data_IF_337355215586
#
_entry.id   IF_337355215586
#
_cell.length_a   1.000
_cell.length_b   1.000
_cell.length_c   1.000
_cell.angle_alpha   90.00
_cell.angle_beta   90.00
_cell.angle_gamma   90.00
#
_symmetry.space_group_name_H-M   'P 1'
#
loop_
_entity.id
_entity.type
_entity.pdbx_description
1 polymer ?
#
# COMPACT_ATOMS: atom_id res chain seq x y z
N UNK A 1 -7.34 -15.48 -14.32
CA UNK A 1 -8.05 -16.66 -14.53
C UNK A 1 -7.07 -17.28 -13.07
N UNK A 2 -7.56 -18.08 -12.40
CA UNK A 2 -6.83 -19.03 -11.49
C UNK A 2 -6.70 -20.29 -11.59
N UNK A 3 -5.16 -20.87 -11.53
CA UNK A 3 -5.12 -22.25 -12.33
C UNK A 3 -4.59 -22.56 -11.18
N UNK A 4 -5.18 -23.70 -10.53
CA UNK A 4 -4.59 -24.82 -9.27
C UNK A 4 -2.94 -25.20 -9.73
N UNK A 5 -2.14 -25.24 -9.07
CA UNK A 5 -0.73 -25.91 -9.30
C UNK A 5 -0.20 -26.74 -8.41
N UNK A 6 1.21 -27.11 -8.26
CA UNK A 6 1.32 -28.32 -7.19
C UNK A 6 3.02 -27.48 -6.72
N UNK A 7 3.02 -27.51 -5.82
CA UNK A 7 4.08 -27.12 -4.75
C UNK A 7 5.28 -28.45 -4.64
N UNK A 8 6.52 -28.33 -4.54
CA UNK A 8 7.39 -29.24 -4.49
C UNK A 8 8.57 -28.62 -3.65
N UNK A 9 9.52 -29.50 -3.19
CA UNK A 9 11.08 -29.28 -2.58
C UNK A 9 11.81 -29.53 -4.18
N UNK A 10 12.92 -27.93 -3.43
CA UNK A 10 13.88 -28.34 -4.37
C UNK A 10 14.92 -27.56 -3.77
N UNK A 11 15.60 -28.85 -3.44
CA UNK A 11 16.29 -28.58 -2.79
C UNK A 11 16.51 -28.69 -0.91
N UNK A 12 16.84 -27.46 -0.12
CA UNK A 12 16.81 -26.50 0.99
C UNK A 12 15.46 -26.32 1.09
N UNK A 13 14.74 -25.99 -0.16
CA UNK A 13 13.49 -25.21 -0.34
C UNK A 13 12.24 -25.49 -1.12
N UNK A 14 11.04 -24.59 -0.89
CA UNK A 14 10.39 -24.94 -1.61
C UNK A 14 10.14 -24.52 -2.96
N UNK A 15 9.27 -24.44 -3.93
CA UNK A 15 9.14 -24.16 -5.08
C UNK A 15 7.73 -24.08 -5.43
N UNK A 16 7.00 -23.40 -6.35
CA UNK A 16 6.02 -23.23 -6.87
C UNK A 16 6.12 -23.59 -7.97
N UNK A 17 4.87 -24.55 -9.33
CA UNK A 17 5.09 -24.29 -10.80
C UNK A 17 4.69 -23.38 -11.60
N UNK A 18 4.72 -22.41 -11.85
CA UNK A 18 4.28 -21.41 -12.60
C UNK A 18 4.00 -21.95 -13.86
N UNK A 19 2.37 -22.17 -14.08
CA UNK A 19 1.98 -22.15 -15.74
C UNK A 19 2.11 -21.10 -16.89
N UNK A 20 2.47 -21.78 -18.10
CA UNK A 20 2.87 -21.00 -18.93
C UNK A 20 1.78 -19.87 -19.68
N UNK A 21 0.81 -19.96 -19.04
CA UNK A 21 -0.74 -19.33 -19.35
C UNK A 21 -0.34 -17.84 -18.15
N UNK A 22 0.31 -18.15 -17.14
CA UNK A 22 0.70 -17.23 -16.38
C UNK A 22 1.75 -16.40 -16.24
N UNK A 23 2.78 -17.12 -17.30
CA UNK A 23 3.76 -16.30 -17.64
C UNK A 23 3.72 -14.98 -17.89
N UNK A 24 4.74 -13.42 -17.94
CA UNK A 24 4.66 -12.34 -18.23
C UNK A 24 4.96 -12.50 -19.27
N UNK A 25 4.76 -12.26 -20.50
CA UNK A 25 5.80 -11.75 -21.91
C UNK A 25 7.44 -11.83 -21.61
N UNK A 26 8.14 -11.24 -20.59
CA UNK A 26 8.98 -11.17 -20.53
C UNK A 26 9.78 -11.91 -18.57
N UNK A 27 10.52 -12.66 -18.55
CA UNK A 27 10.56 -13.77 -17.26
C UNK A 27 11.34 -12.69 -16.56
N UNK A 28 11.07 -11.98 -15.41
CA UNK A 28 12.32 -11.19 -14.92
C UNK A 28 13.44 -12.13 -13.99
N UNK A 29 14.21 -11.72 -14.04
CA UNK A 29 15.43 -12.75 -13.44
C UNK A 29 15.49 -12.68 -12.24
N UNK A 30 14.73 -11.69 -11.34
CA UNK A 30 14.95 -11.60 -9.83
C UNK A 30 13.38 -11.22 -9.19
N UNK A 31 12.62 -11.81 -8.11
CA UNK A 31 11.26 -11.10 -7.81
C UNK A 31 11.65 -10.93 -6.22
N UNK A 32 10.85 -10.44 -5.77
CA UNK A 32 10.38 -10.53 -4.64
C UNK A 32 9.13 -10.66 -3.56
N UNK A 33 9.53 -11.56 -2.76
CA UNK A 33 7.66 -12.33 -2.65
C UNK A 33 7.81 -11.89 -1.09
N UNK A 34 6.55 -11.54 -1.11
CA UNK A 34 5.92 -11.05 0.15
C UNK A 34 4.56 -11.77 1.20
N UNK A 35 4.38 -12.36 2.04
CA UNK A 35 3.36 -12.90 2.78
C UNK A 35 2.64 -11.61 3.32
N UNK A 36 1.41 -11.31 3.04
CA UNK A 36 0.38 -10.31 2.75
C UNK A 36 -1.12 -10.66 2.88
N UNK A 37 -1.44 -10.40 4.35
CA UNK A 37 -3.04 -10.35 4.13
C UNK A 37 -3.50 -12.10 4.01
N UNK A 38 -2.63 -13.04 4.25
CA UNK A 38 -2.73 -14.31 3.82
C UNK A 38 -2.77 -15.10 2.59
N UNK A 39 -1.95 -13.75 1.24
CA UNK A 39 -1.31 -14.39 0.49
C UNK A 39 -0.18 -14.08 0.28
N UNK A 40 0.62 -14.88 -1.01
CA UNK A 40 1.68 -14.78 -1.54
C UNK A 40 1.59 -13.52 -2.26
N UNK A 41 2.37 -12.69 -2.40
CA UNK A 41 2.54 -11.45 -3.37
C UNK A 41 4.02 -11.51 -3.88
N UNK A 42 3.78 -12.18 -5.54
CA UNK A 42 5.32 -12.02 -6.14
C UNK A 42 5.66 -11.05 -7.31
N UNK A 43 6.36 -9.99 -6.75
CA UNK A 43 6.71 -8.98 -7.85
C UNK A 43 8.16 -8.65 -8.71
N UNK A 44 7.99 -8.77 -9.86
CA UNK A 44 9.37 -8.19 -10.47
C UNK A 44 10.00 -6.83 -10.15
N UNK A 45 11.68 -7.36 -9.36
CA UNK A 45 12.23 -6.40 -9.19
C UNK A 45 12.51 -5.38 -10.48
N UNK A 46 11.78 -3.85 -10.28
CA UNK A 46 11.92 -3.16 -11.31
C UNK A 46 13.47 -2.60 -11.01
N UNK A 47 14.36 -2.76 -11.89
CA UNK A 47 15.37 -2.03 -12.00
C UNK A 47 15.00 -0.62 -12.09
N UNK A 48 14.55 0.39 -11.50
CA UNK A 48 14.49 1.36 -11.78
C UNK A 48 15.73 2.31 -12.06
N UNK A 49 16.00 2.49 -13.26
CA UNK A 49 16.70 3.50 -13.94
C UNK A 49 17.15 5.01 -13.83
N UNK A 50 17.38 6.02 -12.92
CA UNK A 50 17.46 7.17 -12.75
C UNK A 50 17.77 7.67 -14.60
N UNK A 51 18.22 6.55 -15.13
CA UNK A 51 18.69 7.13 -16.68
C UNK A 51 17.53 8.39 -17.06
N UNK A 52 17.62 9.27 -17.75
CA UNK A 52 16.67 10.43 -18.24
C UNK A 52 16.38 10.96 -17.30
N UNK A 53 16.23 11.13 -16.14
CA UNK A 53 16.26 11.54 -14.82
C UNK A 53 15.94 13.77 -14.91
N UNK A 54 17.64 13.77 -15.34
CA UNK A 54 17.95 15.08 -15.43
C UNK A 54 17.28 15.32 -17.01
N UNK A 55 17.00 14.97 -17.75
CA UNK A 55 16.30 15.25 -19.20
C UNK A 55 14.88 15.68 -18.93
N UNK A 56 14.33 15.46 -17.82
CA UNK A 56 13.14 15.76 -17.47
C UNK A 56 13.24 16.78 -16.27
N UNK A 57 14.15 16.80 -15.88
CA UNK A 57 14.41 18.03 -14.76
C UNK A 57 14.53 19.72 -15.76
N UNK A 58 14.85 19.01 -17.22
CA UNK A 58 14.74 20.66 -17.90
C UNK A 58 13.41 20.88 -18.54
N UNK A 59 12.44 20.25 -18.22
CA UNK A 59 11.35 20.95 -18.03
C UNK A 59 10.49 21.89 -17.10
N UNK A 60 11.26 21.99 -15.82
CA UNK A 60 11.48 22.97 -14.76
C UNK A 60 11.76 24.04 -15.86
N UNK A 61 11.32 25.63 -15.64
CA UNK A 61 11.54 26.86 -15.82
C UNK A 61 12.56 27.14 -14.96
N UNK A 62 13.79 27.84 -15.43
CA UNK A 62 14.84 28.51 -14.67
C UNK A 62 14.58 29.32 -13.32
N UNK A 63 12.78 29.67 -13.68
CA UNK A 63 12.37 30.60 -12.46
C UNK A 63 11.56 29.50 -11.54
N UNK A 64 11.78 28.21 -11.67
CA UNK A 64 11.04 27.29 -11.01
C UNK A 64 11.36 27.12 -9.44
N UNK A 65 10.60 27.91 -8.66
CA UNK A 65 11.04 27.51 -6.97
C UNK A 65 11.99 28.36 -6.47
N UNK A 66 12.07 29.33 -7.04
CA UNK A 66 13.72 30.29 -6.48
C UNK A 66 13.73 30.63 -5.18
N UNK A 67 12.51 30.78 -4.48
CA UNK A 67 12.21 31.17 -3.22
C UNK A 67 11.99 30.20 -2.12
N UNK A 68 12.45 28.62 -2.81
CA UNK A 68 11.57 26.93 -2.52
C UNK A 68 10.09 27.23 -1.86
N UNK A 69 10.07 26.20 -1.24
CA UNK A 69 8.80 26.26 -0.60
C UNK A 69 8.07 26.99 0.85
N UNK A 70 7.01 27.68 0.68
CA UNK A 70 7.23 28.32 2.38
C UNK A 70 7.24 27.49 3.44
N UNK A 71 7.44 27.54 4.73
CA UNK A 71 7.19 26.49 5.74
C UNK A 71 6.09 27.25 6.57
N UNK A 72 5.14 26.04 6.06
CA UNK A 72 3.87 26.11 6.83
C UNK A 72 4.07 25.14 7.97
N UNK A 73 3.86 25.81 9.28
CA UNK A 73 3.66 24.93 10.78
C UNK A 73 2.56 24.72 10.83
N UNK A 74 2.63 23.37 11.18
CA UNK A 74 1.41 22.06 11.15
C UNK A 74 1.48 22.05 12.82
N UNK A 75 -0.21 22.52 12.64
CA UNK A 75 -0.98 22.53 14.18
C UNK A 75 -1.29 21.06 14.62
N UNK A 76 -1.19 20.76 15.97
CA UNK A 76 -2.28 19.86 16.17
C UNK A 76 -3.88 19.94 15.63
N UNK A 77 -4.65 18.72 14.97
CA UNK A 77 -5.64 19.07 15.19
C UNK A 77 -6.67 18.23 15.89
N UNK A 78 -7.61 18.87 16.80
CA UNK A 78 -8.74 18.64 17.46
C UNK A 78 -9.48 17.63 16.52
N UNK A 79 -9.18 16.34 17.23
CA UNK A 79 -10.14 15.73 16.96
C UNK A 79 -11.25 14.93 18.12
N UNK A 80 -11.35 15.37 19.04
CA UNK A 80 -12.52 15.34 20.16
C UNK A 80 -13.63 15.05 19.65
N UNK A 81 -14.04 16.03 18.53
CA UNK A 81 -15.60 15.89 18.07
C UNK A 81 -15.82 14.65 17.33
N UNK A 82 -14.59 13.61 16.97
CA UNK A 82 -14.91 12.47 16.44
C UNK A 82 -14.62 11.18 17.29
N UNK A 83 -14.24 11.07 18.85
CA UNK A 83 -13.90 10.72 19.45
C UNK A 83 -14.91 10.30 20.48
N UNK A 84 -16.03 11.12 20.66
CA UNK A 84 -16.68 11.29 21.88
C UNK A 84 -17.89 10.19 21.59
N UNK A 85 -17.62 8.81 21.91
CA UNK A 85 -18.72 7.98 21.57
C UNK A 85 -20.18 8.34 23.03
N UNK A 86 -19.50 9.60 23.82
CA UNK A 86 -20.44 9.80 24.55
C UNK A 86 -21.34 11.07 24.48
N UNK A 87 -20.98 11.40 23.35
CA UNK A 87 -21.64 12.54 23.43
C UNK A 87 -23.13 12.95 22.30
N UNK A 88 -23.19 11.54 21.39
CA UNK A 88 -23.89 11.45 21.03
C UNK A 88 -25.20 11.29 21.49
N UNK A 89 -26.23 12.55 21.78
CA UNK A 89 -27.38 12.76 22.30
C UNK A 89 -28.68 11.43 21.91
N UNK A 90 -28.29 10.53 20.88
CA UNK A 90 -28.93 9.62 20.30
C UNK A 90 -28.55 8.07 20.97
N UNK A 91 -27.65 7.86 21.76
CA UNK A 91 -26.89 6.81 22.25
C UNK A 91 -27.51 6.83 23.67
N UNK A 92 -27.93 7.75 24.04
CA UNK A 92 -28.11 7.74 26.05
C UNK A 92 -29.95 7.39 25.92
N UNK A 93 -30.68 7.02 25.07
CA UNK A 93 -32.03 6.87 24.82
C UNK A 93 -32.17 5.32 25.25
N UNK A 94 -31.24 4.65 24.53
CA UNK A 94 -31.28 3.23 24.53
C UNK A 94 -30.84 2.63 25.83
N UNK A 95 -29.59 2.98 26.47
CA UNK A 95 -29.65 2.35 27.72
C UNK A 95 -30.54 2.69 29.17
N UNK A 96 -31.35 3.90 28.90
CA UNK A 96 -31.98 3.91 29.83
C UNK A 96 -33.58 3.18 30.34
N UNK A 97 -33.93 2.40 28.96
CA UNK A 97 -34.90 1.67 28.97
C UNK A 97 -35.09 0.15 28.98
N UNK A 98 -33.97 -0.09 29.42
CA UNK A 98 -33.63 -1.29 30.23
C UNK A 98 -32.89 -1.44 31.49
N UNK A 99 -33.48 -0.50 32.59
CA UNK A 99 -33.70 -0.83 33.77
C UNK A 99 -34.63 -0.57 33.97
N UNK A 100 -36.23 -0.67 33.77
CA UNK A 100 -37.05 -1.21 34.71
C UNK A 100 -38.32 -1.92 34.30
N UNK A 101 -39.15 -2.38 34.91
CA UNK A 101 -39.91 -3.34 35.02
C UNK A 101 -41.52 -3.02 35.05
#
# INVERSE_FOLDING_TARGET
>A
MNTKTKMFKSGNSFAIRIPKDLLPPEIPEEVTIEWRNGEWVIRPIQKRSLAGLMARFKAFSPDFMPNGRELHEQKERDWSGILDEDNDPQIREITADSQDK
#
